data_IF_645998487790
#
_entry.id   IF_645998487790
#
_cell.length_a   1.000
_cell.length_b   1.000
_cell.length_c   1.000
_cell.angle_alpha   90.00
_cell.angle_beta   90.00
_cell.angle_gamma   90.00
#
_symmetry.space_group_name_H-M   'P 1'
#
loop_
_entity.id
_entity.type
_entity.pdbx_description
1 polymer ?
#
# COMPACT_ATOMS: atom_id res chain seq x y z
N UNK A 1 0.51 -19.97 -6.24
CA UNK A 1 0.16 -19.02 -7.43
C UNK A 1 -1.38 -19.23 -7.25
N UNK A 2 -2.01 -18.01 -6.71
CA UNK A 2 -3.48 -17.97 -6.28
C UNK A 2 -4.55 -17.29 -8.16
N UNK A 3 -5.55 -18.33 -8.56
CA UNK A 3 -6.68 -17.22 -9.30
C UNK A 3 -8.03 -17.48 -8.37
N UNK A 4 -8.42 -15.78 -8.87
CA UNK A 4 -9.90 -15.83 -8.32
C UNK A 4 -10.45 -15.04 -9.63
N UNK A 5 -11.60 -16.01 -10.10
CA UNK A 5 -11.91 -16.65 -11.41
C UNK A 5 -12.75 -14.52 -11.44
N UNK A 6 -12.88 -14.30 -12.35
CA UNK A 6 -13.90 -12.61 -12.80
C UNK A 6 -15.36 -12.98 -12.81
N UNK A 7 -15.79 -14.07 -11.94
CA UNK A 7 -17.10 -14.15 -11.69
C UNK A 7 -17.27 -15.07 -10.28
N UNK A 8 -15.87 -14.68 -9.35
CA UNK A 8 -15.55 -15.01 -7.79
C UNK A 8 -15.42 -14.03 -7.28
N UNK A 9 -16.57 -14.27 -5.97
CA UNK A 9 -16.50 -13.56 -4.72
C UNK A 9 -15.56 -14.41 -3.57
N UNK A 10 -14.53 -14.33 -3.35
CA UNK A 10 -13.88 -15.11 -2.04
C UNK A 10 -14.38 -14.09 -1.04
N UNK A 11 -14.92 -14.67 0.30
CA UNK A 11 -14.67 -14.27 1.50
C UNK A 11 -13.73 -14.52 2.63
N UNK A 12 -13.01 -13.48 2.95
CA UNK A 12 -12.10 -13.32 3.80
C UNK A 12 -10.69 -12.66 3.54
N UNK A 13 -9.51 -13.57 3.89
CA UNK A 13 -8.11 -12.97 3.40
C UNK A 13 -7.07 -13.56 2.84
N UNK A 14 -6.10 -13.11 2.51
CA UNK A 14 -5.27 -13.84 2.14
C UNK A 14 -3.40 -13.52 3.38
N UNK A 15 -3.12 -13.89 3.44
CA UNK A 15 -2.06 -14.38 4.61
C UNK A 15 -0.86 -14.77 3.88
N UNK A 16 0.08 -14.10 3.94
CA UNK A 16 1.65 -14.98 3.50
C UNK A 16 2.20 -14.20 4.10
N UNK A 17 3.27 -15.36 5.20
CA UNK A 17 4.69 -15.05 5.75
C UNK A 17 5.37 -15.39 5.00
N UNK A 18 6.39 -15.19 4.92
CA UNK A 18 8.26 -16.23 4.33
C UNK A 18 7.73 -16.35 2.38
N UNK A 19 6.86 -16.17 2.09
CA UNK A 19 6.76 -16.74 0.97
C UNK A 19 7.51 -16.41 -0.51
N UNK A 20 8.20 -16.85 -1.26
CA UNK A 20 8.51 -16.60 -2.40
C UNK A 20 8.25 -17.29 -3.63
N UNK A 21 8.28 -16.30 -4.82
CA UNK A 21 7.83 -16.28 -6.05
C UNK A 21 5.93 -16.87 -6.13
N UNK A 22 5.61 -16.11 -5.51
CA UNK A 22 4.05 -15.81 -5.04
C UNK A 22 3.28 -15.09 -6.25
N UNK A 23 2.00 -15.67 -7.25
CA UNK A 23 1.74 -15.27 -8.08
C UNK A 23 0.04 -15.39 -7.61
N UNK A 24 -0.61 -13.78 -7.59
CA UNK A 24 -2.09 -13.65 -7.23
C UNK A 24 -2.69 -12.78 -8.33
N UNK A 25 -3.69 -13.88 -9.05
CA UNK A 25 -3.66 -12.95 -10.29
C UNK A 25 -5.60 -13.31 -10.30
N UNK A 26 -6.11 -12.68 -11.40
CA UNK A 26 -7.84 -12.88 -11.96
C UNK A 26 -8.69 -11.76 -11.73
N UNK A 27 -9.88 -11.44 -12.15
CA UNK A 27 -10.52 -10.34 -12.36
C UNK A 27 -11.92 -10.63 -11.12
N UNK A 28 -11.23 -11.68 -10.27
CA UNK A 28 -12.41 -11.48 -9.13
C UNK A 28 -12.09 -10.97 -7.38
N UNK A 29 -13.46 -10.98 -6.92
CA UNK A 29 -13.66 -10.47 -5.74
C UNK A 29 -12.97 -11.28 -4.93
N UNK A 30 -11.76 -10.49 -3.89
CA UNK A 30 -11.48 -10.67 -2.55
C UNK A 30 -12.43 -9.51 -1.41
N UNK A 31 -13.39 -10.38 -0.89
CA UNK A 31 -14.26 -9.34 0.36
C UNK A 31 -13.80 -10.11 1.56
N UNK A 32 -13.05 -8.89 2.39
CA UNK A 32 -13.19 -8.80 3.87
C UNK A 32 -14.11 -8.48 4.69
N UNK A 33 -15.73 -8.71 4.47
CA UNK A 33 -16.64 -8.39 5.32
C UNK A 33 -16.75 -9.41 6.38
N UNK A 34 -16.29 -10.19 5.94
CA UNK A 34 -16.35 -11.08 7.54
C UNK A 34 -15.08 -10.80 8.35
N UNK A 35 -14.33 -10.32 8.49
CA UNK A 35 -13.97 -10.25 9.43
C UNK A 35 -13.99 -8.58 10.29
N UNK A 36 -13.70 -8.67 11.88
CA UNK A 36 -14.13 -7.79 12.64
C UNK A 36 -12.83 -6.91 12.66
N UNK A 37 -13.22 -5.61 12.45
CA UNK A 37 -12.00 -4.55 12.93
C UNK A 37 -11.48 -4.62 13.99
N UNK A 38 -10.00 -4.94 14.21
CA UNK A 38 -9.77 -4.53 15.77
C UNK A 38 -8.53 -3.44 15.50
N UNK A 39 -9.34 -2.73 16.43
CA UNK A 39 -8.96 -1.08 16.80
C UNK A 39 -8.08 -0.75 18.14
N UNK A 40 -7.50 -1.65 18.31
CA UNK A 40 -6.21 -1.73 19.62
C UNK A 40 -5.18 -2.50 18.82
N UNK A 41 -3.75 -2.18 18.88
CA UNK A 41 -2.67 -2.32 18.39
C UNK A 41 -2.70 -3.01 16.63
N UNK A 42 -3.16 -2.20 15.54
CA UNK A 42 -2.96 -3.00 14.45
C UNK A 42 -1.86 -3.18 13.96
N UNK A 43 -0.93 -2.89 14.22
CA UNK A 43 1.20 -3.59 13.92
C UNK A 43 0.60 -4.73 15.02
N UNK A 44 0.29 -4.77 15.85
CA UNK A 44 0.45 -6.27 16.46
C UNK A 44 -0.42 -7.21 15.89
N UNK A 45 -1.20 -7.08 15.63
CA UNK A 45 -2.62 -7.93 15.10
C UNK A 45 -2.49 -7.60 13.64
N UNK A 46 -1.81 -7.65 12.70
CA UNK A 46 -1.71 -7.50 11.02
C UNK A 46 -2.75 -8.30 10.86
N UNK A 47 -3.40 -8.64 11.39
CA UNK A 47 -4.08 -10.19 11.14
C UNK A 47 -5.68 -10.11 10.51
N UNK A 48 -6.05 -8.91 10.28
CA UNK A 48 -7.35 -8.47 9.87
C UNK A 48 -7.48 -7.95 8.57
N UNK A 49 -6.68 -7.36 7.91
CA UNK A 49 -6.76 -6.54 6.47
C UNK A 49 -7.10 -7.58 5.33
N UNK A 50 -7.11 -7.38 4.14
CA UNK A 50 -7.82 -8.03 3.02
C UNK A 50 -6.68 -8.69 2.41
N UNK A 51 -5.39 -8.36 2.21
CA UNK A 51 -4.20 -9.11 1.53
C UNK A 51 -3.06 -8.65 2.32
N UNK A 52 -2.41 -9.64 2.82
CA UNK A 52 -1.43 -9.14 3.95
C UNK A 52 -0.16 -10.37 3.65
N UNK A 53 0.96 -9.71 3.06
CA UNK A 53 2.65 -10.53 3.37
C UNK A 53 3.62 -10.19 4.41
N UNK A 54 4.04 -10.38 4.36
CA UNK A 54 5.49 -10.22 5.53
C UNK A 54 6.63 -11.35 5.12
N UNK A 55 7.93 -10.38 5.18
CA UNK A 55 8.84 -11.06 4.62
C UNK A 55 8.70 -12.50 3.28
N UNK A 56 8.38 -11.81 2.21
CA UNK A 56 7.86 -12.21 1.17
C UNK A 56 8.66 -11.93 -0.05
N UNK A 57 8.74 -12.27 -0.85
CA UNK A 57 10.21 -11.98 -2.09
C UNK A 57 9.67 -12.38 -3.17
N UNK A 58 9.74 -11.53 -4.32
CA UNK A 58 9.40 -12.19 -6.06
C UNK A 58 8.00 -12.01 -5.87
N UNK A 59 7.00 -11.26 -5.93
CA UNK A 59 5.39 -11.46 -5.54
C UNK A 59 4.94 -10.26 -6.93
N UNK A 60 3.74 -11.03 -7.47
CA UNK A 60 2.95 -10.32 -8.60
C UNK A 60 1.71 -10.71 -8.01
N UNK A 61 1.05 -9.33 -7.99
CA UNK A 61 -0.46 -9.48 -7.98
C UNK A 61 -0.73 -8.67 -8.60
N UNK A 62 -2.34 -8.84 -9.59
CA UNK A 62 -2.95 -8.43 -10.21
C UNK A 62 -4.03 -8.55 -10.84
N UNK A 63 -5.19 -7.36 -11.14
CA UNK A 63 -6.14 -7.76 -11.90
C UNK A 63 -7.53 -7.69 -10.79
N UNK A 64 -6.99 -8.33 -9.57
CA UNK A 64 -7.61 -8.98 -8.32
C UNK A 64 -8.49 -7.86 -8.04
N UNK A 65 -9.95 -7.58 -7.04
CA UNK A 65 -10.69 -6.49 -6.69
C UNK A 65 -10.57 -6.80 -5.36
N UNK A 66 -10.58 -5.99 -4.52
CA UNK A 66 -10.27 -5.75 -3.14
C UNK A 66 -10.92 -4.61 -2.30
N UNK A 67 -11.99 -5.90 -1.68
CA UNK A 67 -13.30 -4.41 -0.53
C UNK A 67 -13.17 -4.97 0.26
N UNK A 68 -13.74 -4.22 1.00
CA UNK A 68 -14.52 -4.55 2.60
C UNK A 68 -13.29 -4.64 3.70
N UNK A 69 -12.34 -3.96 3.56
CA UNK A 69 -11.62 -4.37 4.45
C UNK A 69 -11.75 -3.68 5.74
N UNK A 70 -11.65 -4.66 6.75
CA UNK A 70 -11.49 -4.25 8.34
C UNK A 70 -10.50 -3.23 8.36
N UNK A 71 -9.32 -3.17 7.68
CA UNK A 71 -8.29 -2.27 8.18
C UNK A 71 -7.31 -2.19 6.79
N UNK A 72 -6.09 -2.22 7.34
CA UNK A 72 -5.38 -1.48 5.65
C UNK A 72 -5.74 -2.80 4.83
N UNK A 73 -5.87 -2.46 3.24
CA UNK A 73 -6.58 -3.35 2.78
C UNK A 73 -5.68 -4.52 1.92
N UNK A 74 -4.72 -4.06 1.71
CA UNK A 74 -2.91 -4.30 0.95
C UNK A 74 -2.22 -4.01 1.20
N UNK A 75 -1.59 -5.09 2.54
CA UNK A 75 -0.19 -4.50 3.14
C UNK A 75 0.62 -5.19 2.85
N UNK A 76 2.56 -4.80 3.09
CA UNK A 76 3.26 -5.64 2.44
C UNK A 76 4.41 -4.87 4.12
N UNK A 77 5.20 -5.97 4.12
CA UNK A 77 5.81 -6.04 5.60
C UNK A 77 7.18 -6.42 5.40
N UNK A 78 8.11 -5.66 5.37
CA UNK A 78 9.79 -6.61 5.06
C UNK A 78 9.51 -6.90 3.95
N UNK A 79 9.06 -6.57 2.76
CA UNK A 79 9.16 -7.63 1.55
C UNK A 79 9.88 -7.25 0.60
N UNK A 80 10.12 -7.73 -0.32
CA UNK A 80 11.05 -7.32 -1.88
C UNK A 80 10.70 -7.85 -2.99
N UNK A 81 10.92 -7.00 -4.13
CA UNK A 81 10.68 -7.40 -5.49
C UNK A 81 9.00 -7.90 -5.64
N UNK A 82 8.42 -6.47 -5.58
CA UNK A 82 7.06 -6.95 -5.35
C UNK A 82 6.31 -5.67 -6.81
N UNK A 83 5.56 -6.05 -7.23
CA UNK A 83 4.91 -5.97 -8.27
C UNK A 83 2.98 -5.96 -8.27
N UNK A 84 2.33 -4.76 -8.14
CA UNK A 84 1.19 -4.88 -7.94
C UNK A 84 0.68 -4.05 -9.50
N UNK A 85 -0.12 -4.62 -10.11
CA UNK A 85 -0.54 -3.78 -11.11
C UNK A 85 -2.41 -4.27 -11.52
N UNK A 86 -2.56 -3.00 -12.26
CA UNK A 86 -4.05 -3.58 -12.37
C UNK A 86 -5.38 -3.40 -11.09
N UNK A 87 -4.75 -3.38 -9.76
CA UNK A 87 -5.49 -3.35 -8.61
C UNK A 87 -6.85 -2.63 -8.56
N UNK A 88 -7.42 -3.29 -7.90
CA UNK A 88 -8.30 -2.33 -7.95
C UNK A 88 -9.10 -2.01 -6.01
N UNK A 89 -9.00 -1.09 -5.55
CA UNK A 89 -9.52 -1.08 -3.94
C UNK A 89 -10.33 -0.34 -3.94
N UNK A 90 -11.91 -1.13 -3.38
CA UNK A 90 -12.98 -0.06 -3.39
C UNK A 90 -13.72 -0.76 -2.20
N UNK A 91 -14.18 0.16 -1.68
CA UNK A 91 -15.67 0.11 -1.26
C UNK A 91 -15.37 -0.27 0.68
N UNK A 92 -14.25 0.79 0.58
CA UNK A 92 -13.64 1.18 2.24
C UNK A 92 -13.87 2.38 2.26
N UNK A 93 -14.58 2.29 3.88
CA UNK A 93 -15.33 2.95 4.27
C UNK A 93 -15.12 3.32 5.73
N UNK A 94 -14.15 2.42 6.42
CA UNK A 94 -14.01 2.65 8.02
C UNK A 94 -12.65 2.94 8.21
N UNK A 95 -12.71 3.95 9.77
CA UNK A 95 -11.38 4.07 10.01
C UNK A 95 -9.68 3.25 9.50
N UNK A 96 -9.09 3.91 9.28
CA UNK A 96 -7.36 2.94 8.76
C UNK A 96 -7.76 1.88 7.79
N UNK A 97 -8.90 2.12 7.32
CA UNK A 97 -8.95 1.58 5.41
C UNK A 97 -8.04 2.14 4.65
N UNK A 98 -7.01 1.88 5.10
CA UNK A 98 -5.99 2.20 3.86
C UNK A 98 -6.04 1.68 2.57
N UNK A 99 -5.58 1.58 1.97
CA UNK A 99 -5.54 1.20 0.54
C UNK A 99 -4.25 0.71 0.55
N UNK A 100 -3.01 0.71 0.40
CA UNK A 100 -1.86 0.17 -0.02
C UNK A 100 -0.95 0.29 0.91
N UNK A 101 -0.22 -0.34 1.85
CA UNK A 101 0.82 0.34 2.43
C UNK A 101 2.03 -0.57 2.97
N UNK A 102 2.77 -0.50 1.92
CA UNK A 102 4.54 -0.30 2.10
C UNK A 102 5.47 -0.04 3.12
N UNK A 103 5.70 -1.20 3.69
CA UNK A 103 6.13 -0.78 5.23
C UNK A 103 7.23 -1.79 5.25
N UNK A 104 8.26 -1.28 5.67
CA UNK A 104 9.96 -2.17 5.88
C UNK A 104 9.99 -2.16 4.29
N UNK A 105 9.63 -2.09 3.22
CA UNK A 105 9.87 -2.89 2.25
C UNK A 105 10.48 -1.99 0.79
N UNK A 106 10.88 -2.79 -0.30
CA UNK A 106 12.61 -2.24 -0.88
C UNK A 106 11.80 -2.91 -2.18
N UNK A 107 12.03 -2.24 -3.47
CA UNK A 107 11.67 -2.41 -4.82
C UNK A 107 10.83 -2.88 -5.50
N UNK A 108 9.48 -1.89 -4.93
CA UNK A 108 8.33 -2.31 -5.31
C UNK A 108 7.84 -1.38 -6.27
N UNK A 109 7.04 -2.14 -7.00
CA UNK A 109 6.32 -1.26 -8.54
C UNK A 109 4.93 -1.53 -8.43
N UNK A 110 4.03 -0.12 -8.27
CA UNK A 110 2.71 -0.23 -8.28
C UNK A 110 1.99 0.49 -9.25
N UNK A 111 1.61 -0.23 -10.08
CA UNK A 111 1.05 0.57 -11.08
C UNK A 111 0.08 0.04 -12.11
N UNK A 112 -0.93 1.11 -12.67
CA UNK A 112 -2.45 1.14 -13.03
C UNK A 112 -3.26 1.23 -12.64
N UNK A 113 -3.20 1.13 -11.48
CA UNK A 113 -4.31 0.65 -9.76
C UNK A 113 -5.51 1.74 -9.39
N UNK A 114 -6.77 1.19 -9.18
CA UNK A 114 -7.64 2.28 -8.88
C UNK A 114 -7.96 1.97 -7.44
N UNK A 115 -7.83 3.22 -6.54
CA UNK A 115 -7.50 3.09 -5.23
C UNK A 115 -8.79 3.86 -4.56
N UNK A 116 -9.71 3.56 -4.05
CA UNK A 116 -10.80 4.31 -3.60
C UNK A 116 -10.49 3.92 -2.07
N UNK A 117 -9.96 4.52 -0.79
CA UNK A 117 -10.03 4.74 0.73
C UNK A 117 -10.54 5.02 1.33
N UNK A 118 -11.09 5.20 2.45
CA UNK A 118 -11.43 6.10 3.68
C UNK A 118 -10.19 6.87 4.49
N UNK A 119 -9.04 6.08 4.57
CA UNK A 119 -7.67 6.33 5.01
C UNK A 119 -6.72 6.89 3.49
N UNK A 120 -5.67 7.06 4.09
CA UNK A 120 -4.65 6.84 3.14
C UNK A 120 -4.71 5.96 2.03
N UNK A 121 -4.26 6.29 0.61
CA UNK A 121 -4.68 5.43 -0.34
C UNK A 121 -3.29 4.29 -0.90
N UNK A 122 -2.07 5.00 -0.87
CA UNK A 122 -0.63 4.76 -0.49
C UNK A 122 0.16 5.05 0.21
N UNK A 123 0.88 4.78 1.42
CA UNK A 123 1.12 4.74 2.11
C UNK A 123 2.83 3.99 2.33
N UNK A 124 3.74 4.98 2.35
CA UNK A 124 5.02 4.63 2.49
C UNK A 124 5.97 4.80 3.95
N UNK A 125 5.98 3.62 4.54
CA UNK A 125 6.05 3.77 6.45
C UNK A 125 7.43 2.76 6.67
N UNK A 126 7.77 2.83 7.53
CA UNK A 126 8.68 2.49 8.44
C UNK A 126 8.64 2.33 9.76
N UNK A 127 8.76 1.37 10.29
CA UNK A 127 8.27 0.37 11.57
C UNK A 127 9.42 -0.03 12.82
N UNK A 128 9.50 -0.09 13.91
CA UNK A 128 10.47 -1.05 14.42
C UNK A 128 11.89 -0.67 14.64
N UNK A 129 12.37 0.73 14.46
CA UNK A 129 13.77 1.37 14.35
C UNK A 129 14.13 0.21 13.14
N UNK A 130 13.42 0.49 12.18
CA UNK A 130 13.73 -0.20 10.79
C UNK A 130 15.39 0.12 10.59
N UNK A 131 15.82 -0.64 10.64
CA UNK A 131 17.89 -0.78 9.79
C UNK A 131 18.60 -0.99 8.18
N UNK A 132 17.18 -0.74 7.78
CA UNK A 132 17.79 -0.70 6.26
C UNK A 132 16.89 0.23 5.58
N UNK A 133 17.29 0.60 4.35
CA UNK A 133 17.12 1.62 3.72
C UNK A 133 15.35 1.25 2.86
N UNK A 134 14.48 1.97 2.73
CA UNK A 134 13.35 2.09 2.33
C UNK A 134 13.75 2.74 1.02
N UNK A 135 13.29 2.02 -0.15
CA UNK A 135 13.78 2.14 -1.19
C UNK A 135 13.65 1.73 -2.57
N UNK A 136 13.56 2.07 -3.81
CA UNK A 136 13.22 1.94 -5.15
C UNK A 136 12.29 1.43 -4.77
N UNK A 137 11.14 2.45 -4.74
CA UNK A 137 9.30 2.40 -4.77
C UNK A 137 8.87 3.23 -5.67
N UNK A 138 8.09 2.82 -6.68
CA UNK A 138 7.51 3.06 -7.86
C UNK A 138 6.09 2.84 -8.36
N UNK A 139 5.48 4.21 -7.78
CA UNK A 139 3.93 4.31 -8.18
C UNK A 139 3.67 5.01 -9.45
N UNK A 140 2.99 4.48 -10.54
CA UNK A 140 2.69 5.12 -11.73
C UNK A 140 1.30 4.70 -11.99
N UNK A 141 0.87 5.55 -12.65
CA UNK A 141 -0.29 5.28 -13.76
C UNK A 141 -1.60 4.93 -12.66
N UNK A 142 -1.43 5.78 -11.32
CA UNK A 142 -2.90 4.79 -10.85
C UNK A 142 -3.58 6.42 -10.64
N UNK A 143 -5.14 5.99 -10.27
CA UNK A 143 -6.09 6.57 -10.36
C UNK A 143 -6.52 6.52 -8.45
N UNK A 144 -6.26 7.45 -7.23
CA UNK A 144 -6.29 7.50 -5.94
C UNK A 144 -7.58 8.40 -5.61
N UNK A 145 -8.20 8.06 -4.92
CA UNK A 145 -9.04 9.09 -4.14
C UNK A 145 -9.22 8.18 -2.44
N UNK A 146 -9.18 8.84 -1.74
CA UNK A 146 -8.85 9.20 -0.53
C UNK A 146 -10.25 10.13 -0.13
N UNK A 147 -10.93 9.10 1.19
CA UNK A 147 -11.99 9.70 1.89
C UNK A 147 -11.48 10.95 2.64
N UNK A 148 -10.27 10.67 3.53
CA UNK A 148 -10.35 11.13 4.97
C UNK A 148 -8.96 11.36 5.21
N UNK A 149 -7.86 10.62 4.84
CA UNK A 149 -6.59 10.62 4.71
C UNK A 149 -5.73 11.27 3.94
N UNK A 150 -4.81 10.92 3.17
CA UNK A 150 -3.90 10.91 1.92
C UNK A 150 -3.79 10.18 1.53
N UNK A 151 -3.84 10.52 -0.12
CA UNK A 151 -3.33 9.50 -1.63
C UNK A 151 -2.27 9.63 -1.86
N UNK A 152 -1.22 9.66 -1.12
CA UNK A 152 0.16 9.67 -1.27
C UNK A 152 0.84 10.04 -0.28
N UNK A 153 1.23 9.37 0.86
CA UNK A 153 2.18 9.75 2.15
C UNK A 153 2.94 8.69 2.40
N UNK A 154 4.30 9.72 2.76
CA UNK A 154 5.40 9.00 3.32
C UNK A 154 5.20 9.03 5.08
N UNK A 155 4.99 8.07 5.40
CA UNK A 155 4.73 7.84 7.17
C UNK A 155 2.79 7.71 7.32
N UNK A 156 2.34 8.05 8.23
CA UNK A 156 3.27 8.57 9.54
C UNK A 156 4.33 8.20 10.27
N UNK A 157 4.22 6.63 10.17
CA UNK A 157 5.32 5.86 10.92
C UNK A 157 6.72 6.03 9.75
N UNK A 158 7.68 6.59 10.63
CA UNK A 158 9.31 6.39 9.82
C UNK A 158 10.07 6.79 10.59
N UNK A 159 9.68 5.59 11.10
CA UNK A 159 10.80 4.82 12.03
C UNK A 159 12.20 4.57 11.68
N UNK A 160 12.66 4.78 10.45
CA UNK A 160 13.60 4.25 9.63
C UNK A 160 15.02 4.81 9.26
N UNK A 161 16.04 4.58 8.79
CA UNK A 161 17.42 5.65 8.59
C UNK A 161 17.42 5.80 7.55
N UNK A 162 16.65 5.93 6.60
CA UNK A 162 16.80 5.95 4.72
C UNK A 162 15.72 5.74 3.88
N UNK A 163 14.63 6.55 3.33
CA UNK A 163 14.10 6.43 2.56
C UNK A 163 14.88 7.20 0.94
N UNK A 164 14.97 6.46 0.11
CA UNK A 164 15.53 7.14 -1.17
C UNK A 164 14.58 6.17 -2.63
N UNK A 165 14.86 7.04 -3.91
CA UNK A 165 14.22 6.41 -4.63
C UNK A 165 12.73 6.19 -4.99
N UNK A 166 11.62 6.93 -4.67
CA UNK A 166 11.02 6.65 -4.32
C UNK A 166 9.94 7.69 -5.33
N UNK A 167 9.33 7.17 -6.12
CA UNK A 167 8.94 8.21 -7.16
C UNK A 167 7.01 7.72 -7.40
N UNK A 168 6.35 8.91 -7.64
CA UNK A 168 5.06 9.08 -7.57
C UNK A 168 4.72 9.75 -9.10
N UNK A 169 4.19 8.41 -10.19
CA UNK A 169 4.09 9.80 -11.49
C UNK A 169 3.01 9.27 -11.95
N UNK A 170 2.44 10.22 -13.29
CA UNK A 170 1.21 9.85 -13.84
C UNK A 170 0.20 9.55 -13.21
N UNK A 171 -0.27 9.89 -11.95
CA UNK A 171 -1.16 9.82 -11.21
C UNK A 171 -2.21 10.53 -11.17
N UNK A 172 -3.37 10.26 -11.10
CA UNK A 172 -4.57 11.37 -10.31
C UNK A 172 -4.96 10.84 -9.15
N UNK A 173 -5.34 11.94 -8.75
CA UNK A 173 -5.40 12.06 -6.93
C UNK A 173 -6.57 13.23 -7.43
N UNK A 174 -7.94 12.91 -6.64
CA UNK A 174 -8.93 13.94 -5.76
C UNK A 174 -8.62 14.92 -4.99
N UNK A 175 -7.77 14.49 -4.45
CA UNK A 175 -7.38 15.89 -3.21
C UNK A 175 -5.52 15.68 -3.10
N UNK A 176 -5.06 16.96 -2.39
CA UNK A 176 -3.70 17.05 -2.27
C UNK A 176 -3.08 16.00 -2.11
N UNK A 177 -1.81 16.03 -2.31
CA UNK A 177 -1.07 15.11 -2.52
C UNK A 177 -0.52 15.73 -0.85
N UNK A 178 -0.12 14.70 0.08
CA UNK A 178 0.84 14.92 0.94
C UNK A 178 1.72 14.14 1.33
N UNK A 179 3.25 14.33 0.72
CA UNK A 179 4.34 13.54 0.01
C UNK A 179 5.11 13.19 2.01
N UNK A 180 4.33 14.01 2.66
CA UNK A 180 5.50 14.29 3.99
C UNK A 180 4.45 13.67 5.07
N UNK A 181 4.35 13.38 6.09
CA UNK A 181 4.18 13.22 7.31
C UNK A 181 4.78 14.20 8.65
N UNK A 182 4.28 15.17 9.24
CA UNK A 182 5.26 16.11 10.01
C UNK A 182 5.92 15.96 11.16
N UNK A 183 6.18 14.14 11.38
CA UNK A 183 7.18 13.42 12.44
C UNK A 183 7.99 12.78 11.41
N UNK A 184 9.19 13.62 11.13
CA UNK A 184 10.60 13.30 10.71
C UNK A 184 11.53 12.78 12.20
N UNK A 185 12.01 11.37 12.07
CA UNK A 185 12.76 10.78 12.75
C UNK A 185 14.31 11.00 11.67
N UNK A 186 14.02 10.67 10.34
CA UNK A 186 15.37 10.49 9.34
C UNK A 186 15.94 12.24 9.17
N UNK A 187 17.03 12.32 8.92
CA UNK A 187 17.31 13.63 8.10
C UNK A 187 17.05 13.99 6.91
N UNK A 188 16.77 15.18 6.38
CA UNK A 188 16.14 15.57 5.22
C UNK A 188 17.10 15.04 3.90
N UNK A 189 18.19 15.33 4.92
CA UNK A 189 19.63 14.96 3.72
C UNK A 189 19.67 13.48 3.30
N UNK A 190 18.86 12.59 3.55
CA UNK A 190 18.73 11.07 3.13
C UNK A 190 17.66 10.72 2.87
N UNK A 191 16.60 12.11 2.00
CA UNK A 191 15.46 11.55 1.29
C UNK A 191 15.58 11.75 0.16
N UNK A 192 15.05 10.97 -1.02
CA UNK A 192 14.82 11.27 -2.33
C UNK A 192 13.86 10.89 -2.91
N UNK A 193 12.33 11.79 -3.41
CA UNK A 193 11.14 11.37 -3.46
C UNK A 193 11.17 12.39 -4.71
N UNK A 194 10.55 11.74 -5.38
CA UNK A 194 10.01 12.46 -6.47
C UNK A 194 8.09 12.57 -6.75
N UNK A 195 7.82 13.41 -7.37
CA UNK A 195 6.09 13.24 -8.02
C UNK A 195 6.35 14.10 -9.37
N UNK A 196 5.74 13.37 -10.81
CA UNK A 196 5.74 14.27 -11.27
C UNK A 196 4.43 13.97 -12.11
N UNK A 197 3.74 14.95 -12.37
CA UNK A 197 2.68 14.92 -13.11
C UNK A 197 2.92 15.99 -14.70
N UNK A 198 1.91 16.04 -15.80
CA UNK A 198 2.08 17.09 -16.72
C UNK A 198 1.74 18.59 -16.21
N UNK A 199 1.00 18.31 -14.72
CA UNK A 199 0.36 19.74 -14.30
C UNK A 199 0.93 19.70 -12.94
N UNK A 200 1.58 21.39 -12.52
CA UNK A 200 2.34 21.24 -11.54
C UNK A 200 1.86 20.67 -10.02
N UNK A 201 3.09 20.08 -9.07
CA UNK A 201 2.50 20.13 -7.63
C UNK A 201 3.87 20.42 -7.25
N UNK A 202 3.97 22.06 -6.07
CA UNK A 202 4.82 22.42 -5.67
C UNK A 202 5.16 21.34 -4.53
N UNK A 203 5.90 20.73 -4.11
CA UNK A 203 6.80 20.46 -3.04
C UNK A 203 6.88 21.76 -2.04
N UNK A 204 6.10 21.51 -0.82
CA UNK A 204 6.86 22.66 0.22
C UNK A 204 7.26 22.09 1.07
#
# INVERSE_FOLDING_TARGET
TVYIDDEAVVFGSIYSPGAKNVKIFGGGVLDNSTEERITEHCYENHTKGTFRIYNCENIDVSDIILTNSSTWALSMFDCKNIHIDNVKIVGHWKYNTDGIDVVNSENVLIENCFIRSFDDTISIKAIYDYQKPIQNITVDNCVMWCGWGKNCEIGIETDGIEYKNIVFKNCDSSTNIQLISSKFIVPFSKFSCRYSRSHSVKCV
#
